data_IF_092173656934
#
_entry.id   IF_092173656934
#
_cell.length_a   1.000
_cell.length_b   1.000
_cell.length_c   1.000
_cell.angle_alpha   90.00
_cell.angle_beta   90.00
_cell.angle_gamma   90.00
#
_symmetry.space_group_name_H-M   'P 1'
#
loop_
_entity.id
_entity.type
_entity.pdbx_description
1 polymer ?
#
# COMPACT_ATOMS: atom_id res chain seq x y z
N UNK A 1 0.35 -2.46 52.96
CA UNK A 1 0.48 -2.88 51.67
C UNK A 1 1.05 -2.29 50.72
N UNK A 2 2.44 -2.20 50.11
CA UNK A 2 2.30 -0.94 48.98
C UNK A 2 2.17 -1.10 47.44
N UNK A 3 1.64 -0.22 46.92
CA UNK A 3 1.13 -0.28 45.37
C UNK A 3 2.21 -0.78 44.49
N UNK A 4 1.62 -2.26 43.85
CA UNK A 4 2.48 -2.67 42.79
C UNK A 4 2.13 -2.10 41.62
N UNK A 5 3.39 -2.48 40.14
CA UNK A 5 2.81 -1.86 39.30
C UNK A 5 2.81 -3.12 38.48
N UNK A 6 1.94 -3.51 37.60
CA UNK A 6 1.82 -4.46 36.82
C UNK A 6 2.26 -4.73 35.03
N UNK A 7 3.23 -5.19 35.01
CA UNK A 7 3.81 -4.75 33.28
C UNK A 7 2.93 -6.07 32.04
N UNK A 8 1.85 -5.68 31.65
CA UNK A 8 1.32 -6.47 30.62
C UNK A 8 2.64 -7.36 29.49
N UNK A 9 3.69 -6.78 29.47
CA UNK A 9 4.74 -7.57 28.72
C UNK A 9 5.50 -8.81 29.43
N UNK A 10 5.45 -8.30 30.63
CA UNK A 10 6.33 -9.48 31.07
C UNK A 10 5.74 -10.17 32.61
N UNK A 11 4.35 -9.94 32.27
CA UNK A 11 3.17 -10.31 33.19
C UNK A 11 3.94 -10.69 34.54
N UNK A 12 4.78 -9.36 34.88
CA UNK A 12 4.75 -9.06 36.70
C UNK A 12 4.80 -8.66 37.33
N UNK A 13 4.34 -8.68 38.75
CA UNK A 13 4.37 -7.10 40.08
C UNK A 13 5.86 -6.76 40.13
N UNK A 14 5.57 -5.43 39.89
CA UNK A 14 6.91 -5.03 40.38
C UNK A 14 6.19 -3.25 41.36
N UNK A 15 7.26 -3.24 42.05
CA UNK A 15 7.02 -2.30 43.07
C UNK A 15 6.78 -0.57 42.55
N UNK A 16 5.82 -0.16 42.54
CA UNK A 16 5.58 1.17 42.19
C UNK A 16 6.16 2.17 42.32
N UNK A 17 7.53 2.65 42.36
CA UNK A 17 7.63 3.41 42.16
C UNK A 17 8.63 4.15 40.80
N UNK A 18 8.46 5.34 40.21
CA UNK A 18 8.51 5.47 38.90
C UNK A 18 10.31 5.39 38.68
N UNK A 19 11.51 5.37 39.40
CA UNK A 19 12.96 5.14 39.24
C UNK A 19 12.61 3.55 38.50
N UNK A 20 11.96 2.85 39.49
CA UNK A 20 11.98 1.17 39.42
C UNK A 20 10.82 1.25 37.86
N UNK A 21 10.08 1.58 37.57
CA UNK A 21 9.06 1.59 36.08
C UNK A 21 10.20 1.63 35.22
N UNK A 22 10.80 3.16 35.37
CA UNK A 22 12.19 3.28 34.10
C UNK A 22 12.65 2.22 34.15
N UNK A 23 13.54 1.76 35.24
CA UNK A 23 14.68 0.58 35.07
C UNK A 23 14.26 -0.17 34.43
N UNK A 24 12.79 -0.69 35.23
CA UNK A 24 11.86 -2.07 34.18
C UNK A 24 11.70 -1.71 32.31
N UNK A 25 11.21 -0.52 32.06
CA UNK A 25 11.42 -0.58 30.59
C UNK A 25 12.53 -0.34 29.84
N UNK A 26 13.54 -0.41 30.53
CA UNK A 26 15.14 -0.01 29.74
C UNK A 26 15.28 -1.58 30.19
N UNK A 27 15.03 -2.35 30.91
CA UNK A 27 15.64 -3.62 31.04
C UNK A 27 15.28 -4.26 29.75
N UNK A 28 16.41 -5.43 29.32
CA UNK A 28 16.85 -6.05 27.97
C UNK A 28 15.40 -7.26 27.50
N UNK A 29 15.24 -7.49 29.10
CA UNK A 29 13.70 -8.35 28.96
C UNK A 29 12.51 -7.69 28.61
N UNK A 30 12.33 -6.55 28.99
CA UNK A 30 11.38 -5.50 28.56
C UNK A 30 11.29 -5.37 27.31
N UNK A 31 12.43 -4.81 26.60
CA UNK A 31 12.32 -4.32 24.84
C UNK A 31 12.35 -5.39 24.45
N UNK A 32 12.84 -7.06 25.06
CA UNK A 32 12.86 -8.37 24.06
C UNK A 32 11.52 -8.37 23.76
N UNK A 33 10.36 -8.49 25.16
CA UNK A 33 9.31 -8.99 24.79
C UNK A 33 8.02 -7.98 24.16
N UNK A 34 8.48 -6.61 24.62
CA UNK A 34 7.69 -5.54 23.68
C UNK A 34 8.32 -5.82 22.34
N UNK A 35 9.48 -6.26 21.62
CA UNK A 35 9.56 -5.92 20.24
C UNK A 35 8.67 -7.80 19.66
N UNK A 36 8.90 -8.60 20.15
CA UNK A 36 8.09 -9.97 20.11
C UNK A 36 6.98 -9.66 19.75
N UNK A 37 6.05 -8.93 21.03
CA UNK A 37 4.26 -8.99 21.20
C UNK A 37 4.49 -8.04 19.65
N UNK A 38 4.97 -6.64 19.60
CA UNK A 38 4.81 -6.17 17.96
C UNK A 38 5.00 -7.24 16.98
N UNK A 39 6.31 -8.10 16.78
CA UNK A 39 6.59 -8.65 15.48
C UNK A 39 5.26 -10.08 15.47
N UNK A 40 4.79 -10.27 16.50
CA UNK A 40 4.22 -11.04 15.93
C UNK A 40 2.88 -10.10 15.53
N UNK A 41 2.20 -9.60 16.12
CA UNK A 41 1.03 -8.31 15.38
C UNK A 41 1.06 -8.48 14.26
N UNK A 42 2.43 -7.81 13.59
CA UNK A 42 2.80 -7.58 12.16
C UNK A 42 2.90 -8.49 11.27
N UNK A 43 3.46 -9.65 11.93
CA UNK A 43 3.47 -11.40 10.90
C UNK A 43 1.87 -11.38 10.60
N UNK A 44 1.21 -10.93 11.95
CA UNK A 44 -0.73 -11.34 11.59
C UNK A 44 -1.10 -10.67 10.94
N UNK A 45 -1.02 -9.06 10.67
CA UNK A 45 -1.07 -8.26 9.63
C UNK A 45 -0.80 -9.07 8.29
N UNK A 46 0.41 -8.95 8.15
CA UNK A 46 1.04 -9.56 6.67
C UNK A 46 0.48 -11.00 6.41
N UNK A 47 0.03 -11.29 6.94
CA UNK A 47 -0.71 -12.82 6.70
C UNK A 47 -2.05 -12.88 6.36
N UNK A 48 -2.72 -11.91 6.89
CA UNK A 48 -3.90 -11.25 7.11
C UNK A 48 -4.13 -11.09 5.34
N UNK A 49 -3.36 -10.21 4.95
CA UNK A 49 -3.20 -9.42 3.86
C UNK A 49 -2.90 -10.47 2.99
N UNK A 50 -1.62 -10.99 2.81
CA UNK A 50 -1.22 -12.73 2.31
C UNK A 50 -2.82 -13.54 1.74
N UNK A 51 -3.13 -13.27 3.00
CA UNK A 51 -4.55 -14.64 3.04
C UNK A 51 -5.49 -13.90 2.09
N UNK A 52 -5.68 -12.34 1.70
CA UNK A 52 -6.57 -11.51 1.43
C UNK A 52 -5.92 -11.90 -0.47
N UNK A 53 -4.36 -11.87 -0.63
CA UNK A 53 -4.29 -11.69 -1.94
C UNK A 53 -4.50 -13.43 -2.29
N UNK A 54 -3.92 -14.53 -1.58
CA UNK A 54 -4.15 -15.56 -2.22
C UNK A 54 -5.51 -16.65 -2.02
N UNK A 55 -6.34 -15.87 -1.36
CA UNK A 55 -7.85 -16.17 -1.27
C UNK A 55 -8.77 -15.78 -2.71
N UNK A 56 -8.32 -14.71 -3.63
CA UNK A 56 -8.31 -14.80 -4.88
C UNK A 56 -7.32 -15.57 -5.16
N UNK A 57 -8.07 -16.82 -5.33
CA UNK A 57 -7.90 -18.14 -6.31
C UNK A 57 -6.96 -17.48 -7.77
N UNK A 58 -6.13 -18.51 -8.25
CA UNK A 58 -5.36 -17.75 -9.59
C UNK A 58 -6.27 -17.06 -10.40
N UNK A 59 -5.85 -15.88 -10.46
CA UNK A 59 -7.29 -14.73 -11.34
C UNK A 59 -7.15 -16.03 -13.04
N UNK A 60 -8.14 -16.37 -13.09
CA UNK A 60 -8.14 -17.02 -14.72
C UNK A 60 -7.66 -15.34 -15.50
N UNK A 61 -6.37 -15.60 -16.07
CA UNK A 61 -6.71 -15.07 -17.24
C UNK A 61 -7.52 -15.10 -17.99
N UNK A 62 -8.56 -15.70 -18.62
CA UNK A 62 -9.00 -15.52 -19.55
C UNK A 62 -10.39 -14.56 -18.44
N UNK A 63 -10.70 -14.75 -17.88
CA UNK A 63 -11.65 -13.86 -16.99
C UNK A 63 -11.57 -12.25 -16.65
N UNK A 64 -9.86 -12.06 -16.59
CA UNK A 64 -9.27 -11.10 -16.79
C UNK A 64 -9.70 -10.23 -17.69
N UNK A 65 -9.45 -11.17 -19.09
CA UNK A 65 -9.27 -10.78 -19.91
C UNK A 65 -10.66 -9.91 -20.80
N UNK A 66 -11.37 -11.06 -20.37
CA UNK A 66 -12.78 -11.10 -20.71
C UNK A 66 -13.42 -9.90 -19.98
N UNK A 67 -12.83 -9.09 -18.99
CA UNK A 67 -13.85 -8.12 -17.92
C UNK A 67 -13.23 -6.67 -18.52
N UNK A 68 -11.79 -6.44 -19.40
CA UNK A 68 -11.24 -5.63 -19.78
C UNK A 68 -11.49 -5.77 -21.16
N UNK A 69 -12.15 -6.42 -21.76
CA UNK A 69 -12.72 -6.47 -23.08
C UNK A 69 -14.11 -5.79 -23.28
N UNK A 70 -14.75 -6.05 -22.22
CA UNK A 70 -16.58 -5.86 -21.89
C UNK A 70 -16.16 -4.38 -21.64
N UNK A 71 -15.34 -3.92 -20.83
CA UNK A 71 -15.19 -2.36 -20.80
C UNK A 71 -14.36 -1.68 -21.81
N UNK A 72 -13.31 -2.16 -22.76
CA UNK A 72 -13.04 -1.38 -24.24
C UNK A 72 -14.15 -1.40 -24.87
N UNK A 73 -15.14 -2.38 -24.86
CA UNK A 73 -16.50 -2.54 -26.03
C UNK A 73 -17.52 -1.09 -25.32
N UNK A 74 -17.40 -1.33 -24.00
CA UNK A 74 -18.48 -0.08 -23.18
C UNK A 74 -17.98 1.01 -23.64
N UNK A 75 -16.53 1.41 -23.82
CA UNK A 75 -15.60 2.89 -24.15
C UNK A 75 -16.18 2.69 -25.09
N UNK A 76 -16.37 2.43 -26.70
CA UNK A 76 -16.73 2.16 -27.94
C UNK A 76 -18.06 2.50 -28.73
N UNK A 77 -18.97 1.74 -27.28
CA UNK A 77 -20.23 2.33 -27.20
C UNK A 77 -20.41 3.90 -27.14
N UNK A 78 -20.00 4.31 -25.92
CA UNK A 78 -20.06 5.44 -25.37
C UNK A 78 -19.42 6.42 -27.13
N UNK A 79 -18.39 6.26 -27.09
CA UNK A 79 -17.94 7.05 -27.90
C UNK A 79 -18.69 6.98 -29.42
N UNK A 80 -19.14 5.94 -30.22
CA UNK A 80 -20.06 5.62 -31.01
C UNK A 80 -21.28 6.57 -30.78
N UNK A 81 -21.64 6.59 -29.60
CA UNK A 81 -23.23 7.20 -29.19
C UNK A 81 -22.80 8.68 -29.27
N UNK A 82 -21.53 9.54 -28.83
CA UNK A 82 -21.17 10.72 -28.81
C UNK A 82 -20.72 10.70 -30.45
N UNK A 83 -20.50 9.92 -31.00
CA UNK A 83 -20.36 10.98 -32.62
C UNK A 83 -21.82 10.95 -33.13
N UNK A 84 -22.27 10.25 -32.92
CA UNK A 84 -24.00 9.46 -33.66
C UNK A 84 -24.52 11.07 -33.25
N UNK A 85 -24.74 11.74 -32.21
CA UNK A 85 -25.29 12.41 -31.55
C UNK A 85 -24.65 13.85 -31.83
N UNK A 86 -23.12 14.09 -32.81
CA UNK A 86 -22.52 14.62 -33.03
C UNK A 86 -22.95 15.23 -34.66
N UNK A 87 -23.83 14.72 -35.25
CA UNK A 87 -24.90 15.40 -36.55
C UNK A 87 -25.72 16.20 -36.09
N UNK A 88 -26.46 16.69 -34.95
CA UNK A 88 -27.00 17.81 -34.57
C UNK A 88 -27.01 18.51 -33.42
N UNK A 89 -25.72 18.66 -33.27
CA UNK A 89 -24.87 20.36 -32.14
C UNK A 89 -24.47 21.11 -32.37
N UNK A 90 -24.88 22.27 -31.91
CA UNK A 90 -23.94 23.41 -32.02
C UNK A 90 -23.23 23.13 -31.17
N UNK A 91 -21.43 23.40 -31.58
CA UNK A 91 -20.32 24.02 -30.90
C UNK A 91 -20.49 23.93 -28.90
N UNK A 92 -20.17 22.98 -29.04
CA UNK A 92 -19.40 23.23 -27.36
C UNK A 92 -18.27 22.74 -26.75
N UNK A 93 -17.27 23.63 -27.12
CA UNK A 93 -15.41 23.22 -26.99
C UNK A 93 -15.81 22.92 -25.38
N UNK A 94 -14.90 21.24 -25.59
CA UNK A 94 -14.18 20.12 -24.99
C UNK A 94 -13.09 21.06 -24.55
N UNK A 95 -12.70 21.58 -23.40
CA UNK A 95 -11.57 21.98 -23.36
C UNK A 95 -10.34 20.63 -23.21
N UNK A 96 -10.14 21.19 -24.34
CA UNK A 96 -8.82 20.75 -24.94
C UNK A 96 -7.26 20.33 -23.74
N UNK A 97 -6.78 19.29 -23.29
CA UNK A 97 -5.45 18.83 -22.66
C UNK A 97 -5.92 19.04 -21.40
N UNK A 98 -5.42 17.24 -21.00
CA UNK A 98 -4.71 17.20 -19.46
C UNK A 98 -3.29 18.45 -19.48
N UNK A 99 -2.93 19.27 -18.37
CA UNK A 99 -2.09 19.72 -18.68
C UNK A 99 -0.70 18.67 -18.64
N UNK A 100 0.22 19.48 -19.49
CA UNK A 100 1.43 18.39 -19.82
C UNK A 100 2.32 17.97 -18.47
N UNK A 101 3.05 16.89 -18.42
CA UNK A 101 3.58 16.29 -17.21
C UNK A 101 4.21 17.13 -16.40
N UNK A 102 4.85 18.24 -17.16
CA UNK A 102 5.69 19.13 -16.33
C UNK A 102 4.68 20.12 -15.11
N UNK A 103 3.54 20.48 -15.60
CA UNK A 103 2.81 21.34 -15.00
C UNK A 103 1.55 20.80 -14.15
N UNK A 104 1.75 19.28 -13.89
CA UNK A 104 0.83 18.42 -12.71
C UNK A 104 2.06 18.43 -11.38
N UNK A 105 1.15 18.46 -10.03
CA UNK A 105 1.72 19.18 -9.10
C UNK A 105 2.95 17.30 -9.00
N UNK A 106 3.99 17.38 -7.53
CA UNK A 106 4.78 16.66 -7.73
C UNK A 106 4.48 15.16 -7.29
N UNK A 107 2.89 15.28 -6.52
CA UNK A 107 2.30 14.10 -6.16
C UNK A 107 1.48 13.24 -7.54
N UNK A 108 1.44 13.81 -8.53
CA UNK A 108 0.99 13.30 -9.72
C UNK A 108 2.07 13.07 -10.97
N UNK A 109 3.35 13.41 -10.84
CA UNK A 109 4.20 13.07 -11.76
C UNK A 109 4.45 11.54 -11.60
N UNK A 110 4.31 10.73 -12.68
CA UNK A 110 4.59 9.53 -12.94
C UNK A 110 6.35 9.67 -12.19
N UNK A 111 6.55 8.75 -11.57
CA UNK A 111 7.93 8.30 -10.87
C UNK A 111 8.86 8.06 -12.36
N UNK A 112 9.87 8.83 -12.30
CA UNK A 112 10.78 9.32 -13.44
C UNK A 112 11.36 8.05 -13.72
N UNK A 113 11.63 7.13 -14.14
CA UNK A 113 12.02 5.94 -14.23
C UNK A 113 12.74 6.27 -15.81
N UNK A 114 14.16 6.93 -15.47
CA UNK A 114 15.20 7.43 -16.60
C UNK A 114 15.40 5.83 -17.03
N UNK A 115 14.71 6.00 -18.12
CA UNK A 115 15.34 4.60 -19.15
C UNK A 115 16.60 4.86 -19.94
N UNK A 116 17.82 4.44 -19.18
CA UNK A 116 19.23 4.46 -19.47
C UNK A 116 18.81 3.13 -20.12
N UNK A 117 19.47 2.91 -21.42
CA UNK A 117 19.51 1.68 -22.44
C UNK A 117 20.19 1.00 -21.35
N UNK A 118 20.21 -0.07 -20.91
CA UNK A 118 21.07 -0.96 -20.58
C UNK A 118 20.16 -1.81 -19.63
N UNK A 119 19.78 -3.25 -21.07
CA UNK A 119 19.45 -4.46 -20.88
C UNK A 119 20.65 -5.63 -20.66
N UNK A 120 21.58 -5.09 -19.30
CA UNK A 120 22.06 -6.48 -18.67
C UNK A 120 22.90 -5.95 -17.68
N UNK A 121 22.25 -5.85 -16.25
CA UNK A 121 22.52 -5.87 -15.37
C UNK A 121 21.76 -6.59 -13.87
N UNK A 122 21.07 -7.62 -14.35
CA UNK A 122 20.76 -7.97 -13.02
C UNK A 122 22.33 -7.89 -11.51
N UNK A 123 21.68 -7.28 -10.86
CA UNK A 123 22.78 -7.10 -9.78
C UNK A 123 21.58 -6.48 -8.61
N UNK A 124 21.23 -7.44 -7.68
CA UNK A 124 20.85 -6.74 -6.24
C UNK A 124 20.32 -6.03 -6.10
N UNK A 125 18.88 -5.93 -5.82
CA UNK A 125 18.25 -4.88 -4.45
C UNK A 125 18.75 -5.27 -3.10
N UNK A 126 20.10 -4.73 -2.57
CA UNK A 126 20.10 -4.53 -0.94
C UNK A 126 19.30 -3.59 -0.26
N UNK A 127 18.89 -4.18 0.69
CA UNK A 127 18.11 -3.13 1.51
C UNK A 127 18.60 -3.36 2.84
N UNK A 128 18.91 -1.73 2.79
CA UNK A 128 20.36 -1.25 3.59
C UNK A 128 19.63 -1.26 5.07
N UNK A 129 20.17 -1.98 6.20
CA UNK A 129 20.61 -1.41 7.29
C UNK A 129 19.59 -0.19 8.27
#
# INVERSE_FOLDING_TARGET
MGKRYYCDFCERYITDSVEIRKKHRSSFQHQRLTKLHYDSFRADISRQWQGQTSASGAIDQAETQAIVDQWMTNVQIRRSKENSKRGEAKDTSIPVALPPVNDLPPSLKPASFSLTDDASSLHTIEWGK
#
